data_IF_714754136746
#
_entry.id   IF_714754136746
#
_cell.length_a   1.000
_cell.length_b   1.000
_cell.length_c   1.000
_cell.angle_alpha   90.00
_cell.angle_beta   90.00
_cell.angle_gamma   90.00
#
_symmetry.space_group_name_H-M   'P 1'
#
loop_
_entity.id
_entity.type
_entity.pdbx_description
1 polymer ?
#
# COMPACT_ATOMS: atom_id res chain seq x y z
N UNK A 1 -3.66 21.83 75.38
CA UNK A 1 -3.69 23.18 73.86
C UNK A 1 -3.26 22.38 72.98
N UNK A 2 -4.09 22.33 71.94
CA UNK A 2 -3.62 21.80 70.61
C UNK A 2 -2.93 22.37 69.57
N UNK A 3 -2.09 22.15 69.08
CA UNK A 3 -1.48 22.75 67.46
C UNK A 3 -0.73 21.84 66.91
N UNK A 4 -1.51 21.76 65.64
CA UNK A 4 -1.32 20.62 64.69
C UNK A 4 -0.46 21.56 63.51
N UNK A 5 0.67 20.73 62.89
CA UNK A 5 1.06 21.59 61.28
C UNK A 5 0.43 21.09 60.46
N UNK A 6 -0.24 21.68 59.71
CA UNK A 6 -1.05 21.12 58.50
C UNK A 6 -0.01 20.86 57.18
N UNK A 7 -0.78 19.69 56.51
CA UNK A 7 -0.63 19.38 55.29
C UNK A 7 -0.72 20.66 54.35
N UNK A 8 0.33 20.94 53.67
CA UNK A 8 -0.24 22.05 52.40
C UNK A 8 -0.29 20.46 51.37
N UNK A 9 -1.36 20.59 50.79
CA UNK A 9 -1.70 19.85 49.75
C UNK A 9 -1.65 20.87 48.12
N UNK A 10 -0.52 20.62 47.85
CA UNK A 10 -0.22 20.90 46.44
C UNK A 10 -0.90 20.73 45.12
N UNK A 11 -2.19 21.19 45.00
CA UNK A 11 -3.24 20.87 43.87
C UNK A 11 -2.52 21.03 42.60
N UNK A 12 -1.94 20.35 41.79
CA UNK A 12 -1.46 19.94 40.70
C UNK A 12 -3.05 20.06 39.64
N UNK A 13 -3.29 21.22 39.27
CA UNK A 13 -4.24 21.18 38.23
C UNK A 13 -3.63 20.85 36.74
N UNK A 14 -4.10 19.07 36.59
CA UNK A 14 -3.63 18.76 35.16
C UNK A 14 -4.99 19.33 34.22
N UNK A 15 -4.36 20.55 33.62
CA UNK A 15 -5.21 20.69 32.65
C UNK A 15 -5.19 19.83 31.31
N UNK A 16 -6.88 19.44 31.12
CA UNK A 16 -6.77 18.95 30.07
C UNK A 16 -6.47 19.34 28.55
N UNK A 17 -5.64 19.36 28.20
CA UNK A 17 -5.78 20.09 26.90
C UNK A 17 -6.55 18.99 25.74
N UNK A 18 -7.53 19.71 25.49
CA UNK A 18 -8.75 18.86 24.46
C UNK A 18 -7.57 19.70 23.45
N UNK A 19 -7.07 18.77 22.51
CA UNK A 19 -6.47 18.71 21.33
C UNK A 19 -7.82 19.27 20.55
N UNK A 20 -7.96 21.00 19.69
CA UNK A 20 -8.29 21.51 19.44
C UNK A 20 -7.90 20.81 17.76
N UNK A 21 -8.84 19.92 17.16
CA UNK A 21 -8.35 19.77 16.04
C UNK A 21 -8.85 21.01 15.62
N UNK A 22 -7.22 21.56 14.83
CA UNK A 22 -7.06 22.28 13.50
C UNK A 22 -7.95 22.09 12.42
N UNK A 23 -9.44 22.78 12.55
CA UNK A 23 -10.31 22.92 11.70
C UNK A 23 -10.15 23.89 10.04
N UNK A 24 -8.80 24.74 10.23
CA UNK A 24 -8.42 25.66 9.63
C UNK A 24 -6.90 25.59 9.11
N UNK A 25 -6.87 25.03 7.93
CA UNK A 25 -5.49 24.62 7.64
C UNK A 25 -4.97 25.98 7.09
N UNK A 26 -3.74 26.76 7.20
CA UNK A 26 -3.35 27.77 7.06
C UNK A 26 -2.54 27.07 5.62
N UNK A 27 -2.38 27.75 4.32
CA UNK A 27 -1.86 28.03 2.65
C UNK A 27 -1.49 28.77 2.32
N UNK A 28 -0.67 29.95 3.53
CA UNK A 28 -0.47 31.18 3.25
C UNK A 28 -1.25 32.33 2.71
N UNK A 29 -1.91 32.28 1.63
CA UNK A 29 -2.74 33.02 0.80
C UNK A 29 -4.36 32.26 1.16
N UNK A 30 -4.67 32.00 1.46
CA UNK A 30 -5.84 31.09 2.29
C UNK A 30 -6.00 30.54 2.99
N UNK A 31 -6.91 30.03 3.91
CA UNK A 31 -7.30 29.15 5.19
C UNK A 31 -8.14 27.70 4.12
N UNK A 32 -7.83 27.00 4.66
CA UNK A 32 -9.04 25.38 4.14
C UNK A 32 -9.07 24.85 5.38
N UNK A 33 -10.71 25.19 5.50
CA UNK A 33 -11.69 24.66 6.25
C UNK A 33 -12.10 23.13 5.97
N UNK A 34 -11.74 22.45 7.43
CA UNK A 34 -11.74 21.12 7.39
C UNK A 34 -12.69 20.18 7.91
N UNK A 35 -13.71 21.07 9.12
CA UNK A 35 -14.46 20.29 9.42
C UNK A 35 -15.99 19.90 8.70
N UNK A 36 -16.29 20.32 7.81
CA UNK A 36 -17.57 19.59 6.84
C UNK A 36 -17.04 19.05 6.03
N UNK A 37 -17.27 18.01 6.69
CA UNK A 37 -16.61 16.71 5.25
C UNK A 37 -18.04 15.91 4.39
N UNK A 38 -18.22 15.95 3.30
CA UNK A 38 -19.05 15.67 3.04
C UNK A 38 -19.33 14.26 2.85
N UNK A 39 -20.61 13.60 2.87
CA UNK A 39 -21.26 12.30 3.21
C UNK A 39 -20.68 11.16 1.76
N UNK A 40 -20.81 11.89 0.32
CA UNK A 40 -20.54 11.42 -0.57
C UNK A 40 -19.01 11.23 -1.04
N UNK A 41 -18.30 10.48 -0.23
CA UNK A 41 -17.08 9.96 -0.59
C UNK A 41 -16.28 8.60 -0.80
N UNK A 42 -15.86 8.37 -1.70
CA UNK A 42 -15.15 6.97 -2.16
C UNK A 42 -13.69 7.15 -2.05
N UNK A 43 -12.92 5.73 -2.05
CA UNK A 43 -11.79 5.44 -2.26
C UNK A 43 -11.49 5.73 -3.77
N UNK A 44 -10.36 6.20 -4.23
CA UNK A 44 -9.83 6.02 -5.66
C UNK A 44 -9.87 4.63 -6.24
N UNK A 45 -9.12 3.91 -5.77
CA UNK A 45 -8.85 2.62 -6.12
C UNK A 45 -10.11 1.60 -5.94
N UNK A 46 -10.34 1.05 -6.63
CA UNK A 46 -11.32 -0.33 -6.69
C UNK A 46 -10.93 -1.51 -7.14
N UNK A 47 -10.19 -1.89 -7.27
CA UNK A 47 -9.22 -3.54 -8.24
C UNK A 47 -8.26 -3.47 -7.52
N UNK A 48 -8.08 -4.76 -7.87
CA UNK A 48 -6.66 -5.54 -7.68
C UNK A 48 -6.59 -6.43 -8.92
N UNK A 49 -5.29 -6.18 -9.52
CA UNK A 49 -4.91 -6.58 -10.84
C UNK A 49 -3.28 -7.60 -10.26
N UNK A 50 -3.67 -9.11 -10.65
CA UNK A 50 -2.33 -9.55 -9.81
C UNK A 50 -1.86 -10.00 -11.60
N UNK A 51 -0.41 -9.67 -11.37
CA UNK A 51 0.28 -10.30 -12.72
C UNK A 51 1.43 -11.29 -12.26
N UNK A 52 2.16 -11.80 -13.38
CA UNK A 52 3.53 -12.69 -12.87
C UNK A 52 4.44 -11.92 -14.33
N UNK A 53 5.78 -11.82 -13.28
CA UNK A 53 6.70 -10.94 -14.38
C UNK A 53 7.08 -12.25 -15.34
N UNK A 54 7.54 -13.23 -15.63
CA UNK A 54 8.28 -14.23 -16.40
C UNK A 54 9.66 -13.94 -16.48
N UNK A 55 9.73 -13.61 -15.81
CA UNK A 55 11.26 -13.05 -15.35
C UNK A 55 11.78 -13.62 -13.85
N UNK A 56 13.24 -13.93 -13.33
CA UNK A 56 13.89 -13.82 -12.17
C UNK A 56 13.76 -12.13 -11.55
N UNK A 57 14.33 -12.03 -10.19
CA UNK A 57 13.43 -11.68 -9.35
C UNK A 57 14.38 -9.78 -9.58
N UNK A 58 15.64 -10.51 -10.50
CA UNK A 58 16.29 -8.90 -10.66
C UNK A 58 16.10 -8.43 -11.45
N UNK A 59 15.69 -9.39 -12.30
CA UNK A 59 15.29 -8.42 -14.17
C UNK A 59 13.96 -7.83 -13.66
N UNK A 60 13.49 -8.36 -13.01
CA UNK A 60 11.80 -8.06 -13.12
C UNK A 60 12.08 -6.65 -11.94
N UNK A 61 12.87 -6.91 -10.97
CA UNK A 61 12.73 -5.62 -10.04
C UNK A 61 13.35 -4.10 -10.83
N UNK A 62 14.60 -4.30 -12.27
CA UNK A 62 15.18 -3.37 -13.18
C UNK A 62 13.97 -2.76 -14.16
N UNK A 63 13.41 -4.42 -14.65
CA UNK A 63 11.71 -3.87 -15.34
C UNK A 63 10.97 -2.67 -14.89
N UNK A 64 10.24 -3.14 -13.51
CA UNK A 64 9.64 -2.19 -12.81
C UNK A 64 10.01 -1.05 -12.44
N UNK A 65 11.35 -0.99 -12.58
CA UNK A 65 11.76 0.37 -12.06
C UNK A 65 12.49 1.43 -13.07
N UNK A 66 12.80 0.83 -14.28
CA UNK A 66 13.64 1.76 -14.94
C UNK A 66 13.23 1.73 -16.22
N UNK A 67 12.01 0.59 -16.55
CA UNK A 67 11.41 0.77 -18.16
C UNK A 67 9.95 1.30 -17.92
N UNK A 68 9.04 1.27 -19.36
CA UNK A 68 7.76 2.44 -19.44
C UNK A 68 7.15 1.50 -18.87
N UNK A 69 7.18 0.32 -17.52
CA UNK A 69 6.43 -0.24 -16.60
C UNK A 69 6.04 0.01 -15.58
N UNK A 70 5.58 -0.79 -14.62
CA UNK A 70 5.77 -0.77 -13.15
C UNK A 70 4.32 -1.22 -12.62
N UNK A 71 4.63 -1.94 -11.46
CA UNK A 71 3.35 -2.10 -10.77
C UNK A 71 3.48 -1.71 -9.26
N UNK A 72 2.64 -1.47 -8.18
CA UNK A 72 2.55 -1.17 -6.98
C UNK A 72 3.51 -2.05 -5.88
N UNK A 73 3.32 -3.37 -6.23
CA UNK A 73 3.84 -4.59 -5.36
C UNK A 73 4.96 -5.38 -6.23
N UNK A 74 5.84 -5.85 -6.11
CA UNK A 74 6.88 -6.76 -6.22
C UNK A 74 7.22 -7.65 -5.27
N UNK A 75 6.55 -9.00 -5.63
CA UNK A 75 6.52 -10.31 -4.62
C UNK A 75 7.68 -11.60 -5.45
N UNK A 76 8.85 -11.15 -4.22
CA UNK A 76 9.99 -12.34 -4.95
C UNK A 76 9.18 -14.07 -4.90
N UNK A 77 9.78 -14.74 -5.39
CA UNK A 77 9.61 -16.61 -5.48
C UNK A 77 10.02 -17.17 -4.53
N UNK A 78 10.90 -16.57 -3.68
CA UNK A 78 11.50 -17.01 -2.14
C UNK A 78 11.74 -15.51 -1.39
N UNK A 79 10.91 -14.66 -0.80
CA UNK A 79 11.02 -13.24 -0.57
C UNK A 79 12.15 -13.35 0.91
N UNK A 80 12.97 -12.69 0.92
CA UNK A 80 13.99 -12.37 1.89
C UNK A 80 13.23 -12.03 3.02
N UNK A 81 14.06 -12.39 4.26
CA UNK A 81 13.22 -12.23 5.53
C UNK A 81 14.09 -10.95 6.67
N UNK A 82 13.60 -9.72 6.62
CA UNK A 82 13.70 -8.97 7.48
C UNK A 82 12.86 -8.62 8.72
N UNK A 83 13.75 -9.19 10.19
CA UNK A 83 13.06 -8.95 11.02
C UNK A 83 12.39 -10.28 11.71
N UNK A 84 13.00 -11.34 10.96
CA UNK A 84 11.54 -12.58 10.82
C UNK A 84 10.64 -12.68 9.97
N UNK A 85 10.22 -11.73 9.54
CA UNK A 85 9.18 -11.52 8.30
C UNK A 85 9.68 -11.27 6.48
N UNK A 86 8.82 -12.03 5.90
CA UNK A 86 9.15 -11.84 4.26
C UNK A 86 8.69 -10.59 3.78
N UNK A 87 9.84 -10.47 2.91
CA UNK A 87 9.91 -9.15 2.61
C UNK A 87 8.96 -8.81 1.36
N UNK A 88 8.00 -7.57 1.07
CA UNK A 88 7.43 -7.28 -0.52
C UNK A 88 8.22 -6.20 -0.30
N UNK A 89 8.06 -6.08 -2.28
CA UNK A 89 9.02 -4.56 -2.68
C UNK A 89 7.94 -3.77 -2.52
N UNK A 90 7.92 -2.21 -2.76
CA UNK A 90 6.71 -1.46 -2.96
C UNK A 90 7.44 -0.66 -3.85
N UNK A 91 7.06 -0.74 -4.90
CA UNK A 91 7.40 0.00 -6.05
C UNK A 91 6.94 1.77 -6.38
N UNK A 92 5.90 1.83 -6.02
CA UNK A 92 4.76 2.77 -6.58
C UNK A 92 3.90 2.63 -5.17
N UNK A 93 3.94 4.02 -4.71
CA UNK A 93 3.19 4.11 -3.54
C UNK A 93 1.48 4.15 -4.13
N UNK A 94 0.28 3.31 -3.17
CA UNK A 94 -0.72 3.47 -3.34
C UNK A 94 -1.57 4.61 -3.63
N UNK A 95 -1.08 5.57 -3.60
CA UNK A 95 -1.77 7.29 -3.84
C UNK A 95 -1.59 7.49 -5.14
N UNK A 96 -0.58 7.36 -6.10
CA UNK A 96 -0.26 7.12 -7.35
C UNK A 96 -0.49 6.15 -8.47
N UNK A 97 -0.68 6.19 -9.33
CA UNK A 97 -0.77 5.48 -10.67
C UNK A 97 0.62 4.86 -11.15
N UNK A 98 0.17 3.19 -10.75
CA UNK A 98 1.56 2.35 -11.68
C UNK A 98 0.98 2.01 -13.05
N UNK A 99 1.75 1.54 -13.68
CA UNK A 99 1.77 1.07 -15.22
C UNK A 99 1.54 -0.01 -15.47
N UNK A 100 0.93 -0.30 -14.71
CA UNK A 100 0.71 -2.17 -15.01
C UNK A 100 -0.49 -3.02 -15.86
N UNK A 101 -1.45 -2.20 -15.80
CA UNK A 101 -2.95 -3.16 -16.53
C UNK A 101 -2.55 -2.35 -18.01
N UNK A 102 -1.91 -1.70 -18.74
CA UNK A 102 -1.84 -1.54 -19.96
C UNK A 102 -3.31 -1.02 -20.48
N UNK A 103 -3.52 -1.26 -21.75
CA UNK A 103 -5.23 -1.39 -22.70
C UNK A 103 -6.00 -2.26 -21.65
N UNK A 104 -6.71 -2.11 -21.06
CA UNK A 104 -7.66 -2.83 -20.29
C UNK A 104 -9.12 -2.25 -19.98
N UNK A 105 -9.96 -3.45 -19.57
CA UNK A 105 -11.62 -2.51 -19.22
C UNK A 105 -11.90 -3.93 -18.39
N UNK A 106 -12.61 -3.69 -17.70
CA UNK A 106 -13.46 -4.35 -16.43
C UNK A 106 -14.76 -3.76 -15.82
N UNK A 107 -15.40 -4.32 -15.90
CA UNK A 107 -16.97 -3.90 -15.24
C UNK A 107 -17.29 -2.77 -15.72
N UNK A 108 -17.18 -2.34 -16.62
CA UNK A 108 -17.69 -1.08 -17.39
C UNK A 108 -16.48 0.02 -17.50
N UNK A 109 -15.42 0.12 -16.73
CA UNK A 109 -14.39 0.95 -16.81
C UNK A 109 -13.16 0.51 -17.73
N UNK A 110 -12.46 1.23 -18.26
CA UNK A 110 -11.39 1.24 -19.46
C UNK A 110 -10.05 1.94 -18.58
N UNK A 111 -9.34 1.91 -18.71
CA UNK A 111 -7.62 2.20 -18.35
C UNK A 111 -7.81 1.96 -16.54
N UNK A 112 -7.34 0.49 -16.54
CA UNK A 112 -7.66 0.14 -14.97
C UNK A 112 -6.29 0.53 -13.55
N UNK A 113 -5.45 0.89 -14.48
CA UNK A 113 -4.54 1.77 -13.62
C UNK A 113 -4.97 2.91 -12.84
N UNK A 114 -5.76 3.64 -13.69
CA UNK A 114 -6.48 4.78 -12.91
C UNK A 114 -6.92 4.37 -11.44
N UNK A 115 -7.60 3.46 -11.30
CA UNK A 115 -8.50 2.91 -10.44
C UNK A 115 -7.90 1.66 -9.81
N UNK A 116 -6.65 1.05 -9.96
CA UNK A 116 -5.88 -0.57 -9.89
C UNK A 116 -4.74 -0.69 -8.62
N UNK A 117 -4.28 -1.65 -8.00
CA UNK A 117 -3.49 -2.04 -7.16
C UNK A 117 -2.89 -2.73 -8.02
N UNK A 118 -1.64 -2.69 -8.49
CA UNK A 118 -1.16 -3.78 -9.16
C UNK A 118 -0.12 -4.30 -8.58
N UNK A 119 -0.05 -5.53 -8.13
CA UNK A 119 0.92 -6.56 -7.80
C UNK A 119 1.54 -7.91 -8.66
N UNK A 120 2.74 -7.36 -8.94
CA UNK A 120 3.61 -8.57 -9.89
C UNK A 120 4.57 -9.91 -8.92
N UNK A 121 3.74 -11.17 -9.18
CA UNK A 121 5.00 -12.04 -8.19
C UNK A 121 5.49 -12.58 -9.42
N UNK A 122 7.30 -12.85 -8.87
CA UNK A 122 7.68 -13.59 -9.61
C UNK A 122 8.06 -14.88 -9.41
N UNK A 123 7.44 -15.29 -11.06
CA UNK A 123 7.40 -16.54 -11.34
C UNK A 123 7.14 -16.51 -13.46
N UNK A 124 8.35 -17.91 -13.63
CA UNK A 124 8.06 -17.68 -14.79
C UNK A 124 7.31 -17.83 -16.10
N UNK A 125 5.91 -18.28 -15.48
CA UNK A 125 4.50 -18.06 -16.60
C UNK A 125 4.67 -19.44 -17.22
N UNK A 126 4.76 -19.80 -17.96
CA UNK A 126 4.73 -20.74 -18.96
C UNK A 126 6.09 -21.23 -19.62
N UNK A 127 5.98 -22.43 -20.47
CA UNK A 127 7.03 -22.75 -21.36
C UNK A 127 6.09 -23.42 -22.38
N UNK A 128 6.48 -23.61 -23.58
CA UNK A 128 5.51 -23.99 -24.24
C UNK A 128 6.36 -25.08 -25.43
N UNK A 129 6.00 -26.43 -25.36
CA UNK A 129 6.68 -27.13 -26.11
C UNK A 129 5.71 -27.76 -27.15
N UNK A 130 5.99 -28.19 -28.35
CA UNK A 130 4.88 -28.49 -29.30
C UNK A 130 3.70 -29.18 -28.95
N UNK A 131 3.79 -30.20 -27.73
CA UNK A 131 1.92 -30.88 -27.42
C UNK A 131 1.78 -29.97 -26.52
N UNK A 132 2.11 -29.84 -25.47
CA UNK A 132 1.85 -28.76 -23.98
C UNK A 132 2.57 -28.44 -23.67
N UNK A 133 1.52 -26.68 -23.13
CA UNK A 133 2.21 -25.92 -22.11
C UNK A 133 1.96 -25.90 -20.81
N UNK A 134 3.29 -25.90 -20.30
CA UNK A 134 3.73 -26.26 -18.77
C UNK A 134 4.10 -25.08 -18.30
N UNK A 135 2.85 -24.86 -16.95
CA UNK A 135 2.85 -23.57 -16.07
C UNK A 135 3.81 -23.84 -14.86
N UNK A 136 4.65 -22.99 -14.82
CA UNK A 136 5.51 -22.93 -13.64
C UNK A 136 4.33 -22.58 -11.90
N UNK A 137 4.37 -23.71 -11.14
CA UNK A 137 3.30 -23.72 -10.21
C UNK A 137 3.75 -21.89 -8.73
N UNK A 138 3.26 -21.34 -8.56
CA UNK A 138 3.69 -20.60 -7.54
C UNK A 138 3.99 -21.29 -5.98
N UNK A 139 4.80 -20.70 -5.20
CA UNK A 139 5.45 -21.51 -4.26
C UNK A 139 4.39 -20.85 -2.92
N UNK A 140 4.19 -21.65 -2.10
CA UNK A 140 3.39 -21.74 -0.89
C UNK A 140 3.75 -20.41 -0.14
N UNK A 141 5.37 -19.92 -0.12
CA UNK A 141 5.66 -18.82 0.59
C UNK A 141 5.14 -17.56 -0.48
N UNK A 142 4.85 -17.71 -1.36
CA UNK A 142 4.76 -16.63 -1.99
C UNK A 142 2.80 -16.46 -1.85
N UNK A 143 2.12 -17.42 -2.23
CA UNK A 143 1.01 -17.67 -1.64
C UNK A 143 0.50 -17.30 -0.35
N UNK A 144 1.40 -17.31 1.00
CA UNK A 144 1.50 -17.07 2.34
C UNK A 144 1.32 -15.65 2.71
N UNK A 145 2.41 -15.13 1.69
CA UNK A 145 2.88 -13.66 1.68
C UNK A 145 1.45 -12.25 0.95
N UNK A 146 0.86 -12.91 -0.16
CA UNK A 146 -0.09 -12.46 -0.67
C UNK A 146 -1.26 -12.39 0.05
N UNK A 147 -2.31 -13.86 0.54
CA UNK A 147 -2.53 -13.45 1.20
C UNK A 147 -3.09 -12.09 2.47
N UNK A 148 -2.49 -11.67 3.02
CA UNK A 148 -2.41 -10.84 4.29
C UNK A 148 -1.56 -9.76 3.50
N UNK A 149 -1.03 -9.58 2.31
CA UNK A 149 -0.80 -8.03 1.77
C UNK A 149 -1.82 -7.38 0.98
#
# INVERSE_FOLDING_TARGET
MKIWPGIIAAALLAGCQNPQQDTLVDRGAYQLETLHQAQGADRRIRFLVMHYTAEDFHSSLKTLTDEHVSAHYLLPAHPQREHGKPTVYRLVPEAMRAWHAGASAWRGRSNLNDTSIGIEIVNKGFTRSMLFTHWQPYTAEQIAVLIPL
#
